data_IF_547322142935
#
_entry.id   IF_547322142935
#
_cell.length_a   1.000
_cell.length_b   1.000
_cell.length_c   1.000
_cell.angle_alpha   90.00
_cell.angle_beta   90.00
_cell.angle_gamma   90.00
#
_symmetry.space_group_name_H-M   'P 1'
#
loop_
_entity.id
_entity.type
_entity.pdbx_description
1 polymer ?
#
# COMPACT_ATOMS: atom_id res chain seq x y z
N UNK A 1 -55.83 8.00 -8.21
CA UNK A 1 -55.54 6.73 -8.17
C UNK A 1 -55.77 6.64 -6.77
N UNK A 2 -55.46 6.01 -5.58
CA UNK A 2 -55.70 5.35 -4.45
C UNK A 2 -54.70 5.17 -3.50
N UNK A 3 -54.48 5.89 -2.50
CA UNK A 3 -53.76 5.89 -0.74
C UNK A 3 -53.56 3.82 -0.71
N UNK A 4 -52.62 3.23 0.17
CA UNK A 4 -51.98 4.08 1.10
C UNK A 4 -50.57 4.06 1.72
N UNK A 5 -49.94 5.26 2.29
CA UNK A 5 -49.83 5.83 3.72
C UNK A 5 -49.59 4.53 4.37
N UNK A 6 -47.86 4.46 4.75
CA UNK A 6 -47.52 3.48 5.77
C UNK A 6 -47.45 4.60 6.85
N UNK A 7 -47.86 3.71 8.28
CA UNK A 7 -48.62 4.23 9.22
C UNK A 7 -47.02 4.21 10.06
N UNK A 8 -46.66 5.38 11.19
CA UNK A 8 -46.72 5.21 12.19
C UNK A 8 -45.58 4.20 13.36
N UNK A 9 -45.00 5.17 14.11
CA UNK A 9 -44.17 4.26 15.09
C UNK A 9 -42.63 4.70 15.37
N UNK A 10 -41.90 5.14 16.68
CA UNK A 10 -42.87 5.51 17.41
C UNK A 10 -41.06 6.50 17.97
N UNK A 11 -41.54 7.52 18.33
CA UNK A 11 -40.62 8.25 19.58
C UNK A 11 -39.82 6.91 20.25
N UNK A 12 -38.75 7.06 20.71
CA UNK A 12 -38.31 6.54 22.26
C UNK A 12 -36.67 7.99 22.64
N UNK A 13 -36.86 8.65 23.11
CA UNK A 13 -36.32 9.25 24.27
C UNK A 13 -34.39 8.59 23.71
N UNK A 14 -33.97 8.83 23.71
CA UNK A 14 -32.33 9.00 25.49
C UNK A 14 -31.48 10.27 25.09
N UNK A 15 -31.73 11.30 25.94
CA UNK A 15 -31.11 12.03 26.72
C UNK A 15 -29.47 11.80 27.06
N UNK A 16 -28.22 12.20 26.47
CA UNK A 16 -26.99 12.31 27.42
C UNK A 16 -26.41 13.21 26.68
N UNK A 17 -26.29 13.82 27.28
CA UNK A 17 -25.51 15.61 27.43
C UNK A 17 -23.61 14.40 28.31
N UNK A 18 -22.91 14.27 28.12
CA UNK A 18 -21.87 14.17 28.58
C UNK A 18 -20.56 14.59 27.64
N UNK A 19 -19.99 15.82 27.88
CA UNK A 19 -18.63 16.36 27.49
C UNK A 19 -18.01 15.48 28.03
N UNK A 20 -16.99 15.05 26.98
CA UNK A 20 -15.24 14.75 27.47
C UNK A 20 -14.61 15.21 26.74
N UNK A 21 -13.64 16.11 27.33
CA UNK A 21 -12.33 16.41 26.59
C UNK A 21 -11.34 15.23 26.22
N UNK A 22 -11.38 14.64 24.64
CA UNK A 22 -10.53 13.69 24.49
C UNK A 22 -9.39 14.89 23.80
N UNK A 23 -8.43 15.34 24.22
CA UNK A 23 -7.19 15.94 23.32
C UNK A 23 -6.34 14.21 22.78
N UNK A 24 -6.89 13.84 21.71
CA UNK A 24 -6.35 13.03 21.48
C UNK A 24 -5.43 13.21 20.16
N UNK A 25 -4.05 13.27 20.52
CA UNK A 25 -3.31 13.78 18.95
C UNK A 25 -2.99 12.89 18.29
N UNK A 26 -3.51 12.04 17.92
CA UNK A 26 -3.38 10.88 17.17
C UNK A 26 -3.95 11.38 15.41
N UNK A 27 -3.61 12.31 15.73
CA UNK A 27 -4.50 13.23 14.07
C UNK A 27 -2.80 13.21 13.07
N UNK A 28 -1.58 13.36 13.50
CA UNK A 28 -0.42 12.91 12.85
C UNK A 28 0.25 11.40 12.19
N UNK A 29 -0.49 10.81 12.43
CA UNK A 29 0.35 9.09 11.66
C UNK A 29 -0.59 8.62 10.63
N UNK A 30 -1.96 9.13 10.21
CA UNK A 30 -2.95 8.98 9.03
C UNK A 30 -2.50 9.93 8.16
N UNK A 31 -2.16 11.21 8.00
CA UNK A 31 -2.27 12.05 6.91
C UNK A 31 -0.87 12.10 6.13
N UNK A 32 0.11 11.58 6.57
CA UNK A 32 1.30 10.95 5.26
C UNK A 32 1.20 9.96 4.61
N UNK A 33 0.35 9.19 4.78
CA UNK A 33 0.07 8.09 4.15
C UNK A 33 -0.51 8.23 2.78
N UNK A 34 -1.43 9.10 2.39
CA UNK A 34 -2.15 9.85 1.60
C UNK A 34 -1.68 10.36 0.42
N UNK A 35 -0.73 9.85 -0.34
CA UNK A 35 -0.92 10.14 -1.71
C UNK A 35 0.58 9.86 -2.76
N UNK A 36 1.45 9.58 -1.84
CA UNK A 36 2.97 9.21 -2.16
C UNK A 36 3.24 7.56 -2.22
N UNK A 37 3.58 6.95 -3.02
CA UNK A 37 4.25 5.63 -3.05
C UNK A 37 5.43 5.79 -3.02
N UNK A 38 6.29 5.75 -1.46
CA UNK A 38 7.39 5.39 -1.25
C UNK A 38 8.44 5.17 -1.22
N UNK A 39 9.88 5.28 -1.84
CA UNK A 39 10.78 4.96 -2.39
C UNK A 39 10.89 2.94 -1.27
N UNK A 40 11.33 1.94 -2.22
CA UNK A 40 11.44 0.77 -1.56
C UNK A 40 12.93 0.23 -1.79
N UNK A 41 13.48 -0.65 -1.04
CA UNK A 41 14.44 -1.29 -1.42
C UNK A 41 14.25 -3.00 -2.60
N UNK A 42 14.75 -2.87 -3.58
CA UNK A 42 14.21 -3.77 -4.58
C UNK A 42 15.66 -4.76 -4.62
N UNK A 43 15.21 -5.83 -4.62
CA UNK A 43 15.79 -7.43 -4.16
C UNK A 43 16.10 -7.78 -5.80
N UNK A 44 16.90 -8.37 -6.35
CA UNK A 44 17.00 -9.61 -7.21
C UNK A 44 16.90 -11.17 -6.78
N UNK A 45 15.84 -11.22 -7.44
CA UNK A 45 15.64 -12.56 -7.10
C UNK A 45 15.61 -13.62 -8.20
N UNK A 46 15.76 -14.96 -8.25
CA UNK A 46 15.67 -15.74 -9.81
C UNK A 46 14.88 -16.85 -8.77
N UNK A 47 13.82 -17.42 -9.86
CA UNK A 47 12.86 -18.46 -10.03
C UNK A 47 11.84 -18.10 -9.08
N UNK A 48 11.53 -16.62 -8.71
CA UNK A 48 10.41 -16.49 -7.60
C UNK A 48 10.88 -16.53 -6.51
N UNK A 49 12.16 -16.56 -6.25
CA UNK A 49 12.39 -16.94 -4.73
C UNK A 49 12.79 -15.51 -4.05
N UNK A 50 11.60 -15.29 -2.74
CA UNK A 50 12.05 -13.96 -2.55
C UNK A 50 12.59 -13.97 -1.21
N UNK A 51 12.18 -14.91 -1.02
CA UNK A 51 12.99 -15.93 0.59
C UNK A 51 14.60 -15.78 0.80
N UNK A 52 15.23 -15.87 -0.51
CA UNK A 52 16.68 -15.74 -0.41
C UNK A 52 17.06 -15.07 -1.63
N UNK A 53 16.78 -13.92 -1.85
CA UNK A 53 17.18 -13.14 -2.96
C UNK A 53 18.67 -13.25 -3.22
N UNK A 54 19.51 -13.44 -4.46
CA UNK A 54 20.11 -13.27 -5.15
C UNK A 54 20.94 -12.25 -4.65
N UNK A 55 20.61 -10.68 -4.45
CA UNK A 55 21.29 -10.02 -3.96
C UNK A 55 20.21 -8.76 -3.88
N UNK A 56 20.68 -7.48 -3.52
CA UNK A 56 20.12 -5.97 -3.27
C UNK A 56 20.47 -4.95 -4.51
N UNK A 57 19.50 -4.71 -5.32
CA UNK A 57 19.69 -3.45 -5.91
C UNK A 57 19.82 -1.96 -5.80
N UNK A 58 18.96 -1.83 -4.51
CA UNK A 58 18.98 -0.33 -3.26
C UNK A 58 17.72 -0.05 -3.26
N UNK A 59 17.69 1.10 -3.07
CA UNK A 59 16.56 2.07 -3.01
C UNK A 59 16.04 2.22 -4.03
N UNK A 60 14.60 2.12 -4.94
CA UNK A 60 14.24 2.58 -5.81
C UNK A 60 12.76 2.91 -5.69
N UNK A 61 12.25 3.86 -6.86
CA UNK A 61 10.71 4.86 -6.68
C UNK A 61 9.87 4.00 -6.97
N UNK A 62 8.87 3.72 -6.04
CA UNK A 62 7.21 3.00 -6.41
C UNK A 62 6.90 4.35 -7.02
N UNK A 63 5.45 3.90 -7.81
CA UNK A 63 4.88 4.30 -8.55
C UNK A 63 3.41 3.97 -8.14
N UNK A 64 2.61 4.50 -8.49
CA UNK A 64 1.25 4.48 -7.37
C UNK A 64 0.53 3.72 -8.24
N UNK A 65 0.16 2.62 -8.45
CA UNK A 65 -1.08 1.60 -9.75
C UNK A 65 -1.98 1.14 -8.91
N UNK A 66 -3.18 2.02 -9.22
CA UNK A 66 -4.32 1.83 -8.31
C UNK A 66 -4.42 2.23 -7.17
N UNK A 67 -4.59 0.91 -6.25
CA UNK A 67 -4.54 1.22 -5.11
C UNK A 67 -2.47 0.64 -4.13
N UNK A 68 -2.32 -0.18 -5.36
CA UNK A 68 -0.52 -0.78 -5.34
C UNK A 68 0.37 0.59 -5.09
N UNK A 69 1.51 0.25 -4.59
CA UNK A 69 2.32 0.75 -4.81
C UNK A 69 3.71 -0.38 -5.85
N UNK A 70 3.86 0.08 -7.18
CA UNK A 70 4.79 -0.90 -7.93
C UNK A 70 5.94 -0.31 -8.07
N UNK A 71 7.21 -0.67 -8.74
CA UNK A 71 8.07 -0.60 -9.10
C UNK A 71 7.90 0.56 -10.08
N UNK A 72 8.53 1.94 -10.54
CA UNK A 72 8.30 2.69 -11.34
C UNK A 72 9.05 2.40 -12.48
N UNK A 73 10.02 1.77 -12.31
CA UNK A 73 10.66 0.81 -13.39
C UNK A 73 11.40 -0.33 -13.37
N UNK A 74 10.15 -1.61 -13.50
CA UNK A 74 10.46 -2.77 -12.82
C UNK A 74 11.24 -3.06 -14.42
N UNK A 75 11.12 -2.88 -15.48
CA UNK A 75 11.94 -3.91 -16.47
C UNK A 75 13.66 -3.17 -16.72
N UNK A 76 13.66 -1.49 -16.16
CA UNK A 76 14.69 -1.32 -16.12
C UNK A 76 15.43 -2.21 -14.65
N UNK A 77 14.98 -2.22 -13.64
CA UNK A 77 15.55 -2.76 -12.48
C UNK A 77 15.71 -4.43 -12.44
N UNK A 78 14.98 -4.97 -13.35
CA UNK A 78 14.95 -5.85 -13.59
C UNK A 78 16.32 -6.84 -14.66
N UNK A 79 16.49 -5.74 -16.12
CA UNK A 79 18.10 -5.22 -16.30
C UNK A 79 19.21 -5.33 -15.90
N UNK A 80 18.53 -4.41 -15.05
CA UNK A 80 20.03 -4.15 -13.80
C UNK A 80 20.43 -5.35 -13.11
N UNK A 81 19.35 -5.74 -12.50
CA UNK A 81 19.79 -6.99 -11.54
C UNK A 81 20.53 -8.34 -12.42
N UNK A 82 19.94 -8.22 -13.72
CA UNK A 82 20.86 -9.34 -14.83
C UNK A 82 22.31 -8.84 -15.16
N UNK A 83 22.02 -7.49 -15.23
CA UNK A 83 23.45 -7.04 -15.18
C UNK A 83 24.68 -7.02 -14.08
N UNK A 84 24.34 -6.86 -13.16
CA UNK A 84 25.14 -6.57 -11.72
C UNK A 84 25.50 -8.19 -11.03
N UNK A 85 24.33 -9.22 -11.03
CA UNK A 85 24.29 -10.41 -10.82
C UNK A 85 24.82 -11.32 -11.91
N UNK A 86 26.03 -12.04 -11.78
CA UNK A 86 26.11 -12.91 -12.61
C UNK A 86 25.27 -14.27 -12.51
N UNK A 87 24.95 -14.31 -11.00
CA UNK A 87 24.00 -16.07 -11.06
C UNK A 87 23.02 -15.64 -11.52
N UNK A 88 22.32 -14.49 -11.71
CA UNK A 88 21.21 -14.18 -12.74
C UNK A 88 20.93 -14.76 -14.33
N UNK A 89 22.01 -14.94 -14.97
CA UNK A 89 22.35 -15.22 -15.88
C UNK A 89 21.52 -14.56 -17.50
N UNK A 90 20.88 -13.60 -17.01
CA UNK A 90 20.01 -13.22 -17.59
C UNK A 90 18.38 -12.94 -17.41
N UNK A 91 17.92 -14.08 -16.51
CA UNK A 91 16.62 -14.58 -15.36
C UNK A 91 15.92 -14.32 -14.65
N UNK A 92 16.79 -13.47 -13.95
CA UNK A 92 16.41 -12.52 -12.70
C UNK A 92 15.48 -11.59 -12.60
N UNK A 93 14.77 -11.28 -11.65
CA UNK A 93 13.43 -10.44 -11.57
C UNK A 93 14.02 -9.64 -10.57
N UNK A 94 13.60 -7.85 -11.03
CA UNK A 94 14.08 -7.21 -9.74
C UNK A 94 12.96 -7.08 -9.02
N UNK A 95 12.40 -7.64 -7.32
CA UNK A 95 11.55 -7.36 -6.64
C UNK A 95 11.11 -6.31 -5.26
N UNK A 96 10.81 -5.63 -4.93
CA UNK A 96 10.26 -4.99 -3.77
C UNK A 96 9.04 -5.06 -2.99
N UNK A 97 9.16 -5.01 -1.87
CA UNK A 97 8.41 -5.30 -0.56
C UNK A 97 6.90 -4.38 -1.60
N UNK A 98 5.64 -5.26 -1.26
CA UNK A 98 4.31 -4.58 -1.78
C UNK A 98 4.14 -3.87 -0.41
N UNK A 99 3.82 -2.41 -0.60
CA UNK A 99 3.62 -1.64 0.64
C UNK A 99 2.25 -2.21 1.07
N UNK A 100 2.01 -2.78 2.47
CA UNK A 100 0.61 -2.69 2.76
C UNK A 100 -0.20 -1.81 3.25
#
# INVERSE_FOLDING_TARGET
MKFPTVIILALMYVTFSSAFPIDNPSSLSQETFKGICPNFDVRCVKDGNWRNPIGKLGSKPFCREGLRCNQCEESRNTRECNRTFKECEGECQAYGPIPI
#
